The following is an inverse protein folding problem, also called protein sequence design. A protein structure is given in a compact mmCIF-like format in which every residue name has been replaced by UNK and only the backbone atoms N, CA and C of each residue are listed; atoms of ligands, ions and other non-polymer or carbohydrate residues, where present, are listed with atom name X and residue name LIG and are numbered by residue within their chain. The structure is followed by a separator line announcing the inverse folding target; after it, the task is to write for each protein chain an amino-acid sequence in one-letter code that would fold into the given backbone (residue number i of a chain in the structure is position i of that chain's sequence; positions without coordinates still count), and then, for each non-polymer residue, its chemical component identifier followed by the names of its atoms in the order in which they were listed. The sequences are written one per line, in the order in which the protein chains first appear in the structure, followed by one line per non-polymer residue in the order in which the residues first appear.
data_IF_684009074533
#
_entry.id   IF_684009074533
#
_cell.length_a   1.000
_cell.length_b   1.000
_cell.length_c   1.000
_cell.angle_alpha   90.00
_cell.angle_beta   90.00
_cell.angle_gamma   90.00
#
_symmetry.space_group_name_H-M   'P 1'
#
loop_
_entity.id
_entity.type
_entity.pdbx_description
1 polymer ?
#
# COMPACT_ATOMS: atom_id res chain seq x y z
N UNK A 1 -17.63 20.22 -1.87
CA UNK A 1 -16.48 20.44 -1.87
C UNK A 1 -16.09 21.14 -2.77
N UNK A 2 -15.04 22.04 -2.41
CA UNK A 2 -14.21 22.96 -2.94
C UNK A 2 -12.94 22.40 -2.99
N UNK A 3 -12.41 21.37 -4.35
CA UNK A 3 -10.98 21.14 -4.74
C UNK A 3 -10.15 21.40 -5.60
N UNK A 4 -9.10 21.59 -5.71
CA UNK A 4 -8.78 21.54 -7.00
C UNK A 4 -8.15 20.68 -8.17
N UNK A 5 -8.60 19.22 -7.09
CA UNK A 5 -8.84 18.23 -8.18
C UNK A 5 -9.81 17.77 -8.85
N UNK A 6 -10.76 18.66 -8.72
CA UNK A 6 -12.07 18.73 -9.40
C UNK A 6 -12.23 19.52 -10.26
N UNK A 7 -13.14 19.11 -11.82
CA UNK A 7 -13.34 20.19 -12.59
C UNK A 7 -14.51 19.66 -12.92
N UNK A 8 -15.72 20.35 -13.23
CA UNK A 8 -17.07 20.15 -14.16
C UNK A 8 -17.05 20.13 -15.07
N UNK A 9 -16.38 20.60 -15.83
CA UNK A 9 -15.69 20.54 -17.41
C UNK A 9 -15.14 19.32 -17.46
N UNK A 10 -15.27 18.15 -18.29
CA UNK A 10 -14.95 17.16 -17.90
C UNK A 10 -13.78 16.85 -19.65
N UNK A 11 -13.83 18.36 -19.98
CA UNK A 11 -12.90 18.61 -21.25
C UNK A 11 -11.32 18.64 -20.80
N UNK A 12 -11.76 19.10 -19.51
CA UNK A 12 -10.53 19.40 -18.60
C UNK A 12 -10.19 18.38 -18.04
N UNK A 13 -10.93 17.07 -17.80
CA UNK A 13 -9.63 16.56 -16.72
C UNK A 13 -9.41 15.75 -17.01
N UNK A 14 -7.87 15.20 -16.50
CA UNK A 14 -6.86 14.55 -16.60
C UNK A 14 -7.14 13.10 -16.57
N UNK A 15 -8.14 12.85 -15.80
CA UNK A 15 -8.47 11.37 -15.27
C UNK A 15 -10.09 11.58 -14.77
N UNK A 16 -10.85 10.52 -14.95
CA UNK A 16 -11.72 10.08 -14.13
C UNK A 16 -12.03 9.37 -13.47
N UNK A 17 -13.02 9.66 -12.11
CA UNK A 17 -13.39 8.92 -11.12
C UNK A 17 -14.45 7.80 -11.01
N UNK A 18 -14.48 6.48 -11.29
CA UNK A 18 -15.50 5.75 -10.92
C UNK A 18 -16.00 5.51 -9.21
N UNK A 19 -17.40 5.72 -9.28
CA UNK A 19 -17.12 6.20 -7.36
C UNK A 19 -17.72 4.99 -7.01
N UNK A 20 -17.57 3.73 -7.54
CA UNK A 20 -18.19 2.31 -6.48
C UNK A 20 -17.10 2.08 -5.36
N UNK A 21 -17.53 1.28 -4.53
CA UNK A 21 -16.60 1.09 -3.49
C UNK A 21 -16.44 -0.46 -3.41
N UNK A 22 -15.84 -1.45 -3.75
CA UNK A 22 -16.14 -2.66 -3.59
C UNK A 22 -16.05 -2.92 -1.95
N UNK A 23 -14.96 -2.29 -0.55
CA UNK A 23 -15.99 -2.35 0.78
C UNK A 23 -17.29 -2.35 1.36
N UNK A 24 -17.76 -1.22 0.73
CA UNK A 24 -19.26 -1.48 0.50
C UNK A 24 -20.20 -2.26 0.06
N UNK A 25 -20.08 -2.36 -1.13
CA UNK A 25 -20.66 -3.13 -1.90
C UNK A 25 -20.95 -4.65 -1.53
N UNK A 26 -20.05 -4.98 -0.71
CA UNK A 26 -19.36 -6.66 0.41
C UNK A 26 -20.93 -6.55 1.18
N UNK A 27 -20.92 -5.23 1.99
CA UNK A 27 -22.05 -5.32 2.95
C UNK A 27 -23.26 -4.83 2.05
N UNK A 28 -23.56 -4.28 1.26
CA UNK A 28 -24.82 -3.81 0.78
C UNK A 28 -25.73 -5.29 0.44
N UNK A 29 -27.00 -5.49 1.34
CA UNK A 29 -27.62 -6.42 1.38
C UNK A 29 -27.88 -6.62 -0.62
N UNK A 30 -28.65 -6.12 -1.42
CA UNK A 30 -28.54 -6.02 -2.61
C UNK A 30 -27.54 -6.13 -3.49
N UNK A 31 -26.23 -6.03 -2.99
CA UNK A 31 -24.88 -7.18 -4.33
C UNK A 31 -24.37 -8.49 -2.93
N UNK A 32 -23.88 -7.91 -2.41
CA UNK A 32 -23.04 -9.00 -0.97
C UNK A 32 -21.64 -9.27 -2.28
N UNK A 33 -21.00 -9.72 -1.51
CA UNK A 33 -19.35 -10.69 -1.89
C UNK A 33 -19.97 -11.39 -3.68
N UNK A 34 -21.21 -12.44 -3.72
CA UNK A 34 -21.33 -12.59 -4.69
C UNK A 34 -22.13 -11.93 -6.05
N UNK A 35 -22.16 -10.76 -5.68
CA UNK A 35 -23.39 -9.70 -6.42
C UNK A 35 -21.89 -8.44 -6.86
N UNK A 36 -21.20 -8.63 -6.61
CA UNK A 36 -19.75 -7.63 -6.49
C UNK A 36 -19.25 -7.76 -8.43
N UNK A 37 -19.28 -8.84 -9.19
CA UNK A 37 -18.86 -8.91 -10.23
C UNK A 37 -20.03 -8.59 -11.40
N UNK A 38 -21.34 -8.74 -10.62
CA UNK A 38 -22.28 -8.80 -11.56
C UNK A 38 -22.66 -7.03 -11.57
N UNK A 39 -22.51 -6.33 -10.82
CA UNK A 39 -23.03 -5.45 -10.09
C UNK A 39 -21.82 -4.17 -10.88
N UNK A 40 -20.03 -4.70 -11.27
CA UNK A 40 -19.71 -4.02 -11.74
C UNK A 40 -19.78 -3.95 -13.14
N UNK A 41 -19.48 -4.77 -13.94
CA UNK A 41 -20.12 -5.14 -15.40
C UNK A 41 -21.44 -4.30 -15.81
N UNK A 42 -22.69 -4.48 -15.12
CA UNK A 42 -23.33 -3.72 -15.47
C UNK A 42 -23.14 -2.06 -15.00
N UNK A 43 -22.63 -1.98 -14.19
CA UNK A 43 -22.01 -0.31 -13.91
C UNK A 43 -21.48 0.50 -15.16
N UNK A 44 -20.30 -0.83 -15.70
CA UNK A 44 -19.46 -0.50 -16.91
C UNK A 44 -19.67 0.00 -17.91
N UNK A 45 -20.81 -1.41 -18.11
CA UNK A 45 -21.84 -1.47 -19.33
C UNK A 45 -22.65 0.28 -19.66
N UNK A 46 -23.34 0.53 -18.21
CA UNK A 46 -23.50 2.08 -17.98
C UNK A 46 -22.90 2.88 -18.74
N UNK A 47 -22.01 3.02 -17.76
CA UNK A 47 -20.94 4.13 -18.01
C UNK A 47 -20.68 4.24 -19.48
N UNK A 48 -20.38 3.16 -20.60
CA UNK A 48 -19.82 3.09 -21.39
C UNK A 48 -21.05 3.48 -22.90
N UNK A 49 -22.00 3.19 -22.61
CA UNK A 49 -23.25 3.97 -23.28
C UNK A 49 -23.81 5.28 -22.81
N UNK A 50 -23.45 5.34 -22.03
CA UNK A 50 -24.15 7.38 -21.45
C UNK A 50 -22.84 8.19 -21.29
N UNK A 51 -21.93 8.11 -20.93
CA UNK A 51 -20.51 8.66 -21.26
C UNK A 51 -19.46 8.34 -22.25
N UNK A 52 -19.79 9.06 -23.55
CA UNK A 52 -18.32 9.44 -24.25
C UNK A 52 -17.33 9.51 -24.05
N UNK A 53 -16.88 9.72 -23.13
CA UNK A 53 -15.44 10.10 -22.38
C UNK A 53 -14.82 8.56 -22.04
N UNK A 54 -15.57 7.59 -21.64
CA UNK A 54 -15.30 6.04 -21.88
C UNK A 54 -14.68 5.72 -22.94
N UNK A 55 -15.39 5.96 -23.98
CA UNK A 55 -15.44 5.56 -25.23
C UNK A 55 -14.48 5.84 -26.16
N UNK A 56 -13.64 6.79 -25.94
CA UNK A 56 -12.36 7.88 -25.91
C UNK A 56 -11.32 7.15 -26.23
N UNK A 57 -11.11 6.59 -24.58
CA UNK A 57 -10.01 5.68 -24.36
C UNK A 57 -10.11 3.92 -24.05
N UNK A 58 -11.61 3.76 -23.93
CA UNK A 58 -11.70 2.23 -23.40
C UNK A 58 -11.61 2.31 -22.23
N UNK A 59 -11.82 3.46 -21.42
CA UNK A 59 -11.37 3.85 -19.78
C UNK A 59 -10.26 3.64 -19.81
N UNK A 60 -9.00 4.05 -20.21
CA UNK A 60 -7.05 3.98 -19.46
C UNK A 60 -7.28 5.47 -19.17
N UNK A 61 -8.37 6.57 -18.71
CA UNK A 61 -8.12 7.80 -18.38
C UNK A 61 -9.06 7.91 -17.04
N UNK A 62 -9.74 6.39 -16.54
CA UNK A 62 -10.54 6.11 -15.63
C UNK A 62 -10.00 5.60 -13.91
N UNK A 63 -9.94 5.59 -13.46
CA UNK A 63 -9.73 5.40 -12.20
C UNK A 63 -10.72 4.69 -11.15
N UNK A 64 -10.84 3.78 -10.57
CA UNK A 64 -11.16 3.05 -9.34
C UNK A 64 -9.80 2.79 -8.00
N UNK A 65 -10.46 2.38 -6.40
CA UNK A 65 -10.32 2.70 -5.93
C UNK A 65 -10.63 0.89 -5.24
N UNK A 66 -9.60 -0.29 -5.16
CA UNK A 66 -10.10 -1.78 -5.17
C UNK A 66 -9.03 -2.19 -3.73
N UNK A 67 -8.92 -1.26 -2.61
CA UNK A 67 -8.47 -1.40 -1.27
C UNK A 67 -9.63 -2.75 -0.44
N UNK A 68 -9.28 -4.23 -1.04
CA UNK A 68 -9.71 -5.02 -0.29
C UNK A 68 -9.77 -6.27 -1.00
N UNK A 69 -9.22 -7.79 0.20
CA UNK A 69 -8.89 -8.61 -0.47
C UNK A 69 -9.78 -9.33 -1.75
N UNK A 70 -11.21 -8.89 -2.09
CA UNK A 70 -11.59 -9.15 -2.65
C UNK A 70 -11.77 -8.24 -4.47
N UNK A 71 -11.23 -7.32 -4.15
CA UNK A 71 -10.78 -6.52 -5.54
C UNK A 71 -9.94 -7.59 -6.51
N UNK A 72 -9.60 -8.37 -5.89
CA UNK A 72 -8.54 -9.66 -6.97
C UNK A 72 -9.94 -9.76 -7.91
N UNK A 73 -10.78 -10.41 -7.43
CA UNK A 73 -12.06 -11.25 -8.53
C UNK A 73 -12.94 -9.97 -9.03
N UNK A 74 -12.84 -8.89 -8.18
CA UNK A 74 -14.01 -7.83 -8.59
C UNK A 74 -14.40 -7.57 -9.71
N UNK A 75 -13.52 -7.79 -10.49
CA UNK A 75 -13.27 -7.61 -12.01
C UNK A 75 -13.59 -8.09 -13.11
N UNK A 76 -13.75 -9.95 -12.39
CA UNK A 76 -13.07 -11.07 -13.82
C UNK A 76 -14.08 -10.63 -14.79
N UNK A 77 -15.87 -10.24 -14.18
CA UNK A 77 -16.69 -10.13 -15.37
C UNK A 77 -16.85 -8.64 -16.05
N UNK A 78 -15.83 -8.05 -15.91
CA UNK A 78 -15.91 -6.45 -16.26
C UNK A 78 -13.49 -6.16 -16.96
N UNK A 79 -13.74 -7.46 -18.13
CA UNK A 79 -12.09 -7.18 -18.18
C UNK A 79 -11.73 -6.00 -18.98
N UNK A 80 -12.65 -5.14 -19.56
CA UNK A 80 -12.08 -4.44 -20.10
C UNK A 80 -11.76 -2.50 -19.08
N UNK A 81 -12.41 -3.27 -17.78
CA UNK A 81 -11.97 -1.70 -16.35
C UNK A 81 -10.77 -2.61 -16.02
N UNK A 82 -10.45 -3.55 -15.82
CA UNK A 82 -9.53 -4.62 -15.38
C UNK A 82 -8.29 -4.38 -16.00
N UNK A 83 -8.52 -4.47 -17.47
CA UNK A 83 -7.02 -4.20 -18.11
C UNK A 83 -6.55 -2.61 -18.44
N UNK A 84 -7.57 -1.60 -18.59
CA UNK A 84 -7.21 -0.44 -19.14
C UNK A 84 -7.42 1.09 -18.19
N UNK A 85 -8.57 0.22 -17.02
CA UNK A 85 -8.88 1.55 -16.55
C UNK A 85 -7.17 1.45 -15.12
N UNK A 86 -7.27 2.47 -14.80
CA UNK A 86 -5.92 2.48 -13.68
C UNK A 86 -7.07 2.14 -12.06
N UNK A 87 -5.92 1.19 -11.33
CA UNK A 87 -6.54 0.22 -10.53
C UNK A 87 -5.42 1.15 -8.98
N UNK A 88 -6.04 1.08 -8.22
CA UNK A 88 -5.64 2.34 -6.65
C UNK A 88 -5.99 0.54 -6.10
N UNK A 89 -4.84 0.02 -5.73
CA UNK A 89 -5.01 -1.20 -4.74
C UNK A 89 -4.37 -1.10 -3.36
N UNK A 90 -5.04 -1.80 -2.65
CA UNK A 90 -4.37 -1.74 -1.21
C UNK A 90 -2.79 -2.67 -1.58
N UNK A 91 -3.66 -4.34 -1.64
CA UNK A 91 -2.22 -5.00 -1.78
C UNK A 91 -1.91 -4.83 -3.33
N UNK A 92 -0.90 -4.89 -3.52
CA UNK A 92 0.02 -4.49 -5.27
C UNK A 92 1.22 -6.05 -4.90
N UNK A 93 0.81 -6.89 -5.79
CA UNK A 93 1.74 -7.94 -5.71
C UNK A 93 1.78 -8.18 -7.63
N UNK A 94 2.79 -9.05 -8.43
CA UNK A 94 2.80 -9.20 -9.49
C UNK A 94 2.01 -10.42 -9.25
N UNK A 95 1.66 -11.42 -8.78
CA UNK A 95 1.03 -12.66 -8.87
C UNK A 95 -0.79 -12.31 -8.32
N UNK A 96 -1.25 -11.42 -8.24
CA UNK A 96 -2.08 -10.84 -7.99
C UNK A 96 -2.81 -10.80 -9.46
N UNK A 97 -4.15 -11.55 -9.94
CA UNK A 97 -4.70 -10.97 -11.21
C UNK A 97 -5.09 -9.99 -11.50
N UNK A 98 -5.08 -8.80 -12.27
CA UNK A 98 -5.37 -7.83 -12.62
C UNK A 98 -4.51 -6.68 -12.52
N UNK A 99 -3.65 -7.42 -11.32
CA UNK A 99 -2.58 -5.89 -10.74
C UNK A 99 -1.30 -5.76 -11.94
N UNK A 100 -1.18 -4.68 -12.51
CA UNK A 100 -0.11 -4.46 -13.58
C UNK A 100 0.57 -2.68 -13.13
N UNK A 101 1.69 -3.38 -12.49
CA UNK A 101 2.78 -2.74 -11.90
C UNK A 101 2.79 -1.18 -12.52
N UNK A 102 2.66 -0.71 -14.32
CA UNK A 102 3.36 -0.08 -14.79
C UNK A 102 1.99 0.64 -14.98
N UNK A 103 0.79 0.25 -14.96
CA UNK A 103 -0.76 1.09 -15.00
C UNK A 103 -1.42 1.64 -13.55
N UNK A 104 -1.27 0.28 -12.68
CA UNK A 104 -1.61 0.39 -11.33
C UNK A 104 -0.97 0.81 -10.24
N UNK A 105 -2.04 1.30 -9.30
CA UNK A 105 -1.07 2.16 -7.97
C UNK A 105 -1.42 1.74 -7.05
N UNK A 106 -0.24 1.42 -6.03
CA UNK A 106 -0.21 0.99 -4.61
C UNK A 106 -1.04 2.14 -3.54
N UNK A 107 -1.46 1.90 -3.17
CA UNK A 107 -2.36 2.57 -1.60
C UNK A 107 -1.77 1.92 -0.41
N UNK A 108 -1.01 2.73 0.56
CA UNK A 108 -0.45 2.14 1.21
C UNK A 108 -1.76 2.16 2.46
N UNK A 109 -2.09 1.50 3.38
CA UNK A 109 -2.57 1.36 4.64
C UNK A 109 -2.03 2.12 6.01
N UNK A 110 -3.12 2.87 5.84
CA UNK A 110 -2.38 3.93 7.28
C UNK A 110 -3.40 4.10 8.43
N UNK A 111 -3.49 3.85 9.21
CA UNK A 111 -4.34 4.18 10.40
C UNK A 111 -4.40 5.56 10.79
N UNK A 112 -5.64 6.24 11.00
CA UNK A 112 -5.16 7.69 11.06
C UNK A 112 -5.29 7.70 12.96
N UNK A 113 -4.24 8.80 12.55
CA UNK A 113 -3.65 9.32 14.29
C UNK A 113 -3.77 10.61 14.21
N UNK A 114 -3.98 11.39 15.57
CA UNK A 114 -4.27 12.41 15.59
C UNK A 114 -3.00 12.96 16.26
N UNK A 115 -2.20 12.34 17.25
CA UNK A 115 -0.86 12.83 17.87
C UNK A 115 0.21 12.01 17.42
N UNK A 116 0.87 12.92 17.24
CA UNK A 116 2.58 12.54 17.02
C UNK A 116 3.04 12.20 18.55
N UNK A 117 3.89 10.71 17.89
CA UNK A 117 4.51 10.06 18.95
C UNK A 117 5.34 10.95 19.81
N UNK A 118 5.52 10.63 20.68
CA UNK A 118 6.25 11.18 22.20
C UNK A 118 7.35 10.22 21.76
N UNK A 119 9.08 10.75 21.88
CA UNK A 119 10.48 9.97 21.78
C UNK A 119 10.87 9.21 20.67
N UNK A 120 10.31 9.65 19.51
CA UNK A 120 10.23 9.80 18.29
C UNK A 120 12.26 9.68 17.82
N UNK A 121 12.66 10.48 18.44
CA UNK A 121 13.93 11.16 18.32
C UNK A 121 14.96 10.15 19.61
N UNK A 122 14.15 9.58 20.11
CA UNK A 122 15.07 8.86 21.47
C UNK A 122 16.05 7.47 21.02
N UNK A 123 17.11 7.79 21.07
CA UNK A 123 18.68 6.57 20.99
C UNK A 123 18.04 5.42 21.47
N UNK A 124 17.78 5.13 22.32
CA UNK A 124 17.19 4.41 23.62
C UNK A 124 16.25 3.08 22.68
N UNK A 125 16.85 2.74 21.50
CA UNK A 125 16.50 1.37 20.79
C UNK A 125 16.65 0.35 21.29
N UNK A 126 16.12 -0.46 21.99
CA UNK A 126 17.18 -1.73 22.60
C UNK A 126 16.95 -3.26 22.25
N UNK A 127 15.70 -3.08 21.30
CA UNK A 127 15.73 -3.97 20.35
C UNK A 127 15.83 -4.36 18.89
N UNK A 128 16.44 -5.46 18.55
CA UNK A 128 17.48 -5.30 17.19
C UNK A 128 16.22 -5.35 16.48
N UNK A 129 15.15 -6.34 16.28
CA UNK A 129 13.70 -6.07 15.16
C UNK A 129 12.75 -6.49 16.43
N UNK A 130 11.45 -6.13 15.51
CA UNK A 130 10.06 -6.39 16.21
C UNK A 130 9.22 -7.17 15.27
N UNK A 131 8.80 -7.66 15.24
CA UNK A 131 7.36 -8.56 14.41
C UNK A 131 6.19 -8.99 15.85
N UNK A 132 5.05 -8.66 15.51
CA UNK A 132 3.77 -8.83 16.07
C UNK A 132 2.92 -9.28 15.21
N UNK A 133 2.32 -9.59 14.93
CA UNK A 133 1.01 -10.88 14.10
C UNK A 133 0.62 -11.56 14.06
N UNK A 134 -1.01 -12.16 13.63
CA UNK A 134 -1.18 -13.22 13.49
C UNK A 134 -0.63 -14.28 12.41
N UNK A 135 -0.52 -15.66 12.60
CA UNK A 135 -0.09 -17.08 12.13
C UNK A 135 -0.84 -17.18 10.90
N UNK A 136 -1.45 -16.34 9.56
CA UNK A 136 -1.90 -16.26 8.75
C UNK A 136 -1.31 -16.03 7.30
N UNK A 137 -0.12 -17.10 7.32
CA UNK A 137 0.54 -16.90 5.74
C UNK A 137 1.97 -18.01 6.56
N UNK A 138 2.32 -18.65 5.42
CA UNK A 138 3.86 -19.89 5.78
C UNK A 138 4.73 -18.68 6.25
N UNK A 139 4.74 -17.56 5.40
CA UNK A 139 6.08 -16.57 6.02
C UNK A 139 5.74 -16.01 7.38
N UNK A 140 4.93 -16.14 7.44
CA UNK A 140 4.80 -15.83 9.12
C UNK A 140 4.80 -16.77 10.26
N UNK A 141 5.08 -17.89 10.13
CA UNK A 141 4.75 -19.26 10.54
C UNK A 141 6.49 -19.41 10.46
N UNK A 142 7.22 -19.43 9.19
CA UNK A 142 8.40 -19.40 9.31
C UNK A 142 8.92 -18.51 10.13
N UNK A 143 8.89 -17.08 9.90
CA UNK A 143 9.19 -16.43 11.07
C UNK A 143 9.28 -16.65 12.58
N UNK A 144 7.96 -17.20 12.56
CA UNK A 144 8.20 -17.10 14.27
C UNK A 144 8.43 -18.67 14.38
N UNK A 145 8.60 -19.65 13.76
CA UNK A 145 9.66 -20.83 13.98
C UNK A 145 11.07 -20.53 14.21
N UNK A 146 11.25 -19.46 13.31
CA UNK A 146 13.07 -18.93 14.04
C UNK A 146 13.52 -18.26 15.13
N UNK A 147 12.37 -17.04 14.94
CA UNK A 147 12.93 -16.25 15.83
C UNK A 147 12.09 -15.77 17.17
N UNK A 148 10.75 -16.47 17.63
CA UNK A 148 10.00 -16.58 18.43
C UNK A 148 11.04 -16.30 19.84
N UNK A 149 11.86 -17.21 20.02
CA UNK A 149 12.59 -17.04 21.22
C UNK A 149 14.32 -16.72 21.56
N UNK A 150 14.22 -15.64 20.23
CA UNK A 150 15.39 -14.83 20.49
C UNK A 150 15.32 -13.49 21.52
N UNK A 151 16.51 -13.38 21.99
CA UNK A 151 16.45 -12.38 22.95
C UNK A 151 16.65 -10.60 22.15
N UNK A 152 16.48 -10.79 21.28
CA UNK A 152 16.97 -9.70 20.64
C UNK A 152 15.96 -9.14 19.32
N UNK A 153 15.79 -10.15 18.48
CA UNK A 153 14.38 -10.64 17.33
C UNK A 153 13.22 -10.71 18.43
N UNK A 154 12.16 -9.43 18.91
CA UNK A 154 11.13 -9.56 19.23
C UNK A 154 10.15 -10.46 18.07
N UNK A 155 9.99 -11.31 17.78
CA UNK A 155 8.96 -12.25 16.65
C UNK A 155 7.66 -13.00 17.74
N UNK A 156 6.99 -11.90 17.71
CA UNK A 156 5.15 -12.20 18.58
C UNK A 156 3.76 -12.65 17.79
N UNK A 157 3.54 -13.68 18.56
CA UNK A 157 1.68 -13.92 18.01
C UNK A 157 0.77 -13.65 19.24
N UNK A 158 -0.14 -13.07 18.52
CA UNK A 158 -1.27 -13.21 19.57
C UNK A 158 -1.32 -11.49 20.45
N UNK A 159 -1.92 -11.36 21.23
CA UNK A 159 -1.91 -10.37 22.01
C UNK A 159 -0.58 -9.90 22.77
N UNK A 160 -0.08 -8.76 22.10
CA UNK A 160 1.20 -8.10 23.53
C UNK A 160 0.46 -8.03 24.47
N UNK A 161 1.74 -7.84 25.45
CA UNK A 161 1.42 -7.57 26.82
C UNK A 161 1.19 -6.30 27.25
N UNK A 162 2.63 -5.34 26.18
CA UNK A 162 2.73 -4.18 25.96
C UNK A 162 2.02 -3.62 25.05
N UNK A 163 1.89 -2.10 25.19
CA UNK A 163 1.82 -1.41 24.26
C UNK A 163 2.29 -1.64 22.67
N UNK A 164 1.85 -1.68 21.77
CA UNK A 164 2.27 -2.26 20.27
C UNK A 164 2.94 -0.25 19.65
N UNK A 165 2.77 0.83 20.41
CA UNK A 165 3.34 1.72 20.30
C UNK A 165 5.04 1.64 20.60
N UNK A 166 4.94 1.20 22.10
CA UNK A 166 5.77 0.85 22.51
C UNK A 166 7.15 0.14 21.96
N UNK A 167 6.61 -0.86 21.54
CA UNK A 167 7.03 -1.92 20.50
C UNK A 167 7.94 -1.69 19.43
N UNK A 168 6.80 -0.44 18.59
CA UNK A 168 7.90 -0.13 17.62
C UNK A 168 8.43 1.35 17.94
N UNK A 169 8.41 2.00 18.87
CA UNK A 169 9.33 2.88 19.51
C UNK A 169 10.84 2.29 20.20
N UNK A 170 10.80 1.59 20.82
CA UNK A 170 11.63 0.42 21.49
C UNK A 170 12.91 -0.64 20.45
N UNK A 171 12.05 -0.41 19.20
CA UNK A 171 12.54 -0.99 17.91
C UNK A 171 13.63 -0.86 17.13
N UNK A 172 14.75 -0.96 16.69
CA UNK A 172 15.99 -0.18 15.34
C UNK A 172 14.84 -0.98 14.28
N UNK A 173 14.60 -1.86 14.15
CA UNK A 173 13.63 -2.34 12.62
C UNK A 173 12.80 -3.24 12.88
N UNK A 174 11.42 -2.74 11.95
CA UNK A 174 9.92 -3.38 12.13
C UNK A 174 9.95 -4.03 10.98
N UNK A 175 9.67 -5.41 11.32
CA UNK A 175 9.91 -6.41 10.22
C UNK A 175 8.49 -6.22 9.64
N UNK A 176 7.94 -6.34 8.58
CA UNK A 176 7.04 -6.12 7.88
C UNK A 176 7.04 -8.02 6.80
N UNK A 177 6.19 -8.46 7.53
CA UNK A 177 6.19 -9.99 7.20
C UNK A 177 4.89 -9.98 6.19
N UNK A 178 4.73 -10.78 4.85
CA UNK A 178 3.19 -10.77 4.17
C UNK A 178 2.49 -11.88 5.06
N UNK A 179 1.23 -11.25 5.06
CA UNK A 179 0.56 -12.36 5.76
C UNK A 179 -0.34 -12.92 4.49
N UNK A 180 -1.87 -12.74 4.60
CA UNK A 180 -2.59 -13.27 3.47
C UNK A 180 -2.31 -12.49 2.38
N UNK A 181 -2.38 -11.24 1.99
CA UNK A 181 -2.06 -9.94 1.77
C UNK A 181 -0.86 -9.81 2.23
N UNK A 182 -0.39 -8.69 0.75
CA UNK A 182 0.98 -8.09 1.24
C UNK A 182 1.01 -6.67 1.76
N UNK A 183 -0.66 -6.17 1.43
CA UNK A 183 -0.34 -4.86 2.18
C UNK A 183 -1.15 -4.73 3.99
N UNK A 184 -0.21 -4.12 4.57
CA UNK A 184 -0.88 -3.92 6.06
C UNK A 184 -0.47 -3.01 6.75
N UNK A 185 -1.44 -2.34 7.83
CA UNK A 185 -0.36 -0.98 8.10
C UNK A 185 1.01 -0.59 8.65
N UNK A 186 1.44 -1.95 9.25
CA UNK A 186 2.75 -2.37 9.42
C UNK A 186 3.51 -1.06 9.15
N UNK A 187 3.62 -1.20 7.92
CA UNK A 187 4.72 -0.24 7.32
C UNK A 187 4.48 1.05 7.58
N UNK A 188 3.72 1.79 7.62
CA UNK A 188 2.80 2.94 7.77
C UNK A 188 3.16 3.07 9.48
N UNK A 189 2.81 2.16 9.98
CA UNK A 189 3.04 1.82 11.72
C UNK A 189 4.58 2.49 11.67
N UNK A 190 5.42 1.34 11.41
CA UNK A 190 6.83 1.26 11.26
C UNK A 190 7.81 3.19 10.71
N UNK A 191 7.06 3.75 10.06
CA UNK A 191 7.57 4.95 9.27
C UNK A 191 6.93 5.71 10.36
N UNK A 192 5.88 5.60 11.18
CA UNK A 192 5.53 7.07 11.62
C UNK A 192 6.02 6.72 13.24
N UNK A 193 6.09 5.29 13.74
CA UNK A 193 7.04 5.46 14.98
C UNK A 193 8.99 5.53 14.29
N UNK A 194 9.30 6.01 13.74
CA UNK A 194 10.79 5.70 13.33
C UNK A 194 11.54 4.70 13.04
N UNK A 195 10.63 3.98 13.08
CA UNK A 195 11.06 2.27 13.19
C UNK A 195 11.57 2.09 11.62
N UNK A 196 12.85 1.74 11.47
CA UNK A 196 13.29 1.21 10.47
C UNK A 196 12.12 0.23 9.50
N UNK A 197 11.46 -0.20 8.12
CA UNK A 197 10.79 -1.25 7.94
C UNK A 197 11.93 -2.30 7.57
N UNK A 198 11.59 -3.32 7.33
CA UNK A 198 12.07 -4.27 7.27
C UNK A 198 11.35 -5.41 6.14
N UNK A 199 11.08 -4.96 5.00
CA UNK A 199 10.14 -5.45 3.95
C UNK A 199 10.27 -6.77 3.72
N UNK A 200 9.66 -7.72 4.51
CA UNK A 200 9.43 -9.74 3.99
C UNK A 200 8.71 -9.71 3.63
N UNK A 201 8.55 -9.51 2.06
CA UNK A 201 7.38 -9.45 1.01
C UNK A 201 7.79 -10.15 -0.77
N UNK A 202 8.03 -11.12 -0.83
CA UNK A 202 8.46 -11.28 -2.02
C UNK A 202 7.30 -11.05 -3.10
N UNK A 203 7.93 -10.11 -3.91
CA UNK A 203 7.08 -9.65 -5.60
C UNK A 203 6.08 -8.57 -4.86
N UNK A 204 6.00 -7.96 -3.85
CA UNK A 204 5.32 -6.80 -3.34
C UNK A 204 5.81 -5.45 -4.13
N UNK A 205 4.82 -4.97 -4.77
CA UNK A 205 5.14 -3.43 -5.15
C UNK A 205 4.50 -2.33 -4.46
N UNK A 206 6.01 -1.40 -3.60
CA UNK A 206 5.44 -1.06 -2.60
C UNK A 206 4.67 0.35 -3.02
N UNK A 207 4.05 0.99 -1.55
CA UNK A 207 3.18 2.54 -2.04
C UNK A 207 4.69 3.26 -2.37
N UNK A 208 3.96 4.17 -3.30
CA UNK A 208 4.72 5.45 -4.01
C UNK A 208 5.98 4.47 -4.39
N UNK A 209 6.23 3.67 -5.05
CA UNK A 209 7.47 3.33 -5.76
C UNK A 209 8.14 3.83 -6.91
N UNK A 210 7.40 4.04 -7.28
CA UNK A 210 8.14 5.66 -8.20
C UNK A 210 8.26 6.80 -8.25
N UNK A 211 7.88 7.04 -6.84
CA UNK A 211 8.22 8.54 -6.44
C UNK A 211 9.44 8.38 -5.01
N UNK A 212 9.48 7.04 -4.22
CA UNK A 212 9.97 7.40 -3.27
C UNK A 212 11.29 6.00 -3.34
N UNK A 213 12.61 6.27 -3.23
CA UNK A 213 13.38 5.10 -3.24
C UNK A 213 13.32 4.66 -1.97
N UNK A 214 12.51 3.71 -1.80
CA UNK A 214 12.54 2.91 -0.40
C UNK A 214 14.10 2.01 -0.06
N UNK A 215 15.13 2.02 -1.12
CA UNK A 215 16.38 1.50 -0.43
C UNK A 215 17.27 2.38 0.36
N UNK A 216 16.58 3.94 -0.12
CA UNK A 216 17.14 4.83 1.06
C UNK A 216 16.23 4.96 2.55
N UNK A 217 15.64 3.90 3.20
CA UNK A 217 14.94 4.42 4.67
C UNK A 217 14.46 2.96 4.61
N UNK A 218 14.41 1.98 3.95
CA UNK A 218 13.85 0.34 4.24
C UNK A 218 14.97 -0.53 4.07
N UNK A 219 14.81 -1.76 4.62
CA UNK A 219 15.74 -3.25 4.22
C UNK A 219 14.87 -4.19 3.36
N UNK A 220 15.04 -4.83 2.26
CA UNK A 220 14.57 -5.62 1.59
C UNK A 220 14.75 -6.80 1.99
N UNK A 221 14.64 -7.82 2.72
CA UNK A 221 14.58 -9.13 3.32
C UNK A 221 13.97 -10.79 2.44
N UNK A 222 14.69 -10.87 1.61
CA UNK A 222 13.60 -12.21 1.05
C UNK A 222 12.89 -13.30 1.90
N UNK A 223 12.35 -13.62 1.60
CA UNK A 223 11.45 -14.74 2.45
C UNK A 223 12.45 -16.25 2.84
N UNK A 224 13.39 -16.77 1.60
CA UNK A 224 14.72 -17.40 2.33
C UNK A 224 15.58 -17.35 3.24
N UNK A 225 15.51 -16.04 3.15
CA UNK A 225 16.62 -15.18 4.34
C UNK A 225 16.38 -15.20 5.06
N UNK A 226 15.02 -15.47 6.15
CA UNK A 226 14.65 -15.03 7.09
C UNK A 226 15.48 -15.62 8.26
N UNK A 227 15.87 -16.79 8.28
CA UNK A 227 17.14 -17.49 9.07
C UNK A 227 18.83 -16.95 9.11
N UNK A 228 18.42 -15.61 8.14
CA UNK A 228 19.82 -14.96 8.35
C UNK A 228 19.32 -13.82 8.75
N UNK A 229 18.28 -13.24 8.99
CA UNK A 229 17.62 -11.74 9.54
C UNK A 229 18.44 -11.13 10.37
N UNK A 230 19.04 -11.63 11.65
CA UNK A 230 20.21 -11.23 12.61
C UNK A 230 21.54 -11.05 12.30
N UNK A 231 22.07 -12.04 10.97
CA UNK A 231 22.96 -11.59 10.43
C UNK A 231 23.23 -10.53 9.32
N UNK A 232 21.60 -10.24 8.71
CA UNK A 232 21.59 -9.08 7.75
C UNK A 232 21.77 -8.01 8.79
N UNK A 233 20.68 -8.18 9.88
CA UNK A 233 20.59 -6.63 10.68
C UNK A 233 21.58 -6.01 11.07
N UNK A 234 22.09 -7.16 11.26
CA UNK A 234 23.55 -6.35 12.73
C UNK A 234 24.89 -6.29 11.64
N UNK A 235 24.68 -6.31 10.18
CA UNK A 235 25.95 -6.27 9.36
C UNK A 235 25.61 -4.97 8.58
N UNK A 236 24.71 -4.15 8.98
CA UNK A 236 24.34 -2.68 8.82
C UNK A 236 25.05 -2.18 9.71
N UNK A 237 25.84 -0.80 9.23
CA UNK A 237 26.79 0.03 10.15
C UNK A 237 25.62 0.62 11.11
N UNK A 238 26.59 1.24 12.29
CA UNK A 238 25.59 2.27 13.06
C UNK A 238 25.22 3.98 12.31
N UNK A 239 26.41 4.09 11.22
CA UNK A 239 26.13 5.10 10.18
C UNK A 239 24.77 4.98 9.19
N UNK A 240 24.91 3.46 8.92
CA UNK A 240 24.05 3.35 7.65
C UNK A 240 22.74 3.22 8.50
N UNK A 241 22.50 2.46 9.52
CA UNK A 241 21.31 2.60 10.25
C UNK A 241 20.52 4.12 10.59
N UNK A 242 21.68 4.68 11.34
CA UNK A 242 21.24 6.38 11.21
C UNK A 242 20.33 6.94 10.04
N UNK A 243 21.06 7.31 8.92
CA UNK A 243 21.44 7.35 7.26
C UNK A 243 19.60 6.90 7.62
N UNK A 244 19.24 5.41 6.96
CA UNK A 244 17.96 4.95 7.18
C UNK A 244 16.94 5.67 8.07
N UNK A 245 17.51 5.74 9.68
CA UNK A 245 16.13 6.22 10.46
C UNK A 245 16.39 7.91 9.85
N UNK A 246 16.69 8.72 9.92
CA UNK A 246 16.47 10.08 9.81
C UNK A 246 15.91 9.87 8.29
N UNK A 247 15.90 8.86 6.83
CA UNK A 247 15.16 8.84 6.52
C UNK A 247 13.54 8.65 6.43
N UNK A 248 13.21 7.52 7.45
CA UNK A 248 12.30 7.05 7.50
C UNK A 248 11.29 8.24 7.99
N UNK A 249 11.87 9.24 9.23
CA UNK A 249 11.16 10.17 9.73
C UNK A 249 11.16 11.20 8.68
N UNK A 250 12.16 11.36 7.75
CA UNK A 250 11.46 12.60 6.17
C UNK A 250 10.42 12.21 5.69
N UNK A 251 10.35 10.87 5.45
CA UNK A 251 8.90 9.82 4.52
C UNK A 251 8.15 10.14 5.22
N UNK A 252 8.02 10.12 6.33
CA UNK A 252 6.82 9.29 7.59
C UNK A 252 5.77 10.32 6.88
N UNK A 253 6.11 11.42 6.52
CA UNK A 253 4.50 12.47 6.52
C UNK A 253 3.83 12.05 5.16
N UNK A 254 4.44 11.39 4.21
CA UNK A 254 4.01 10.72 2.78
C UNK A 254 3.29 9.49 3.12
N UNK A 255 2.93 9.01 4.60
CA UNK A 255 2.42 8.17 5.07
C UNK A 255 1.01 8.54 5.87
N UNK A 256 0.70 9.51 5.85
CA UNK A 256 -0.03 10.33 7.00
C UNK A 256 -1.62 10.82 5.71
N UNK A 257 -2.71 10.33 6.70
CA UNK A 257 -3.45 11.30 5.90
C UNK A 257 -4.16 12.54 7.24
N UNK A 258 -4.82 13.46 6.58
CA UNK A 258 -5.15 14.40 6.89
C UNK A 258 -6.97 14.61 6.56
N UNK A 259 -7.39 15.55 7.65
CA UNK A 259 -8.82 15.93 7.03
C UNK A 259 -9.24 16.83 5.96
N UNK A 260 -8.43 17.84 6.08
CA UNK A 260 -7.61 18.74 4.99
C UNK A 260 -6.66 18.39 4.83
N UNK A 261 -6.17 17.74 3.18
CA UNK A 261 -5.05 17.48 2.66
C UNK A 261 -3.89 18.78 2.61
N UNK A 262 -2.40 17.79 3.60
CA UNK A 262 -1.52 19.34 3.66
C UNK A 262 -0.53 18.68 2.84
N UNK A 263 0.52 19.58 2.06
CA UNK A 263 1.36 19.45 1.50
C UNK A 263 2.43 17.97 1.55
N UNK A 264 2.31 17.22 0.27
CA UNK A 264 3.02 16.04 0.20
C UNK A 264 2.50 14.95 1.33
N UNK A 265 1.13 14.94 1.62
CA UNK A 265 0.68 13.66 2.33
C UNK A 265 -0.18 12.79 1.66
N UNK A 266 -0.44 11.48 2.49
CA UNK A 266 -0.86 10.66 1.04
C UNK A 266 -2.20 10.76 0.36
N UNK A 267 -2.73 12.00 0.72
CA UNK A 267 -3.47 12.16 -0.91
C UNK A 267 -2.55 13.25 -1.57
N UNK A 268 -1.64 13.83 -1.45
CA UNK A 268 -1.09 14.33 -2.62
C UNK A 268 -0.08 13.35 -3.27
N UNK A 269 0.65 12.22 -2.35
CA UNK A 269 1.34 11.09 -2.98
C UNK A 269 0.42 10.10 -4.14
N UNK A 270 -0.61 10.14 -3.60
CA UNK A 270 -1.96 8.84 -4.47
C UNK A 270 -1.69 10.18 -5.52
N UNK A 271 -2.21 11.68 -5.22
CA UNK A 271 -2.82 12.36 -6.56
C UNK A 271 -1.61 12.34 -7.30
N UNK A 272 -0.84 12.25 -7.17
CA UNK A 272 1.08 12.46 -7.87
C UNK A 272 0.95 11.02 -8.52
N UNK A 273 0.98 10.13 -7.83
CA UNK A 273 1.00 8.54 -8.46
C UNK A 273 -0.05 8.46 -9.58
N UNK A 274 -1.15 8.80 -9.33
CA UNK A 274 -2.22 8.80 -10.19
C UNK A 274 -1.85 9.76 -11.95
N UNK A 275 -1.64 10.70 -11.35
CA UNK A 275 -0.77 11.80 -12.68
C UNK A 275 0.23 10.60 -13.46
N UNK A 276 0.82 10.25 -12.57
CA UNK A 276 1.91 9.28 -13.35
C UNK A 276 1.60 8.62 -14.43
N UNK A 277 0.63 8.34 -13.77
CA UNK A 277 -0.23 6.59 -14.35
C UNK A 277 -0.91 7.33 -16.24
N UNK A 278 -1.39 8.34 -15.76
CA UNK A 278 -1.91 9.20 -17.31
C UNK A 278 -0.99 8.73 -18.67
N UNK A 279 0.05 8.60 -18.58
CA UNK A 279 0.92 8.93 -19.82
C UNK A 279 0.66 7.41 -19.98
N UNK A 280 0.31 6.50 -19.68
CA UNK A 280 0.02 4.85 -20.22
C UNK A 280 -1.56 5.17 -21.00
N UNK A 281 -2.29 6.52 -21.17
CA UNK A 281 -3.19 6.40 -21.74
C UNK A 281 -2.92 6.91 -23.47
N UNK A 282 -2.08 7.53 -23.45
CA UNK A 282 -1.35 8.09 -24.57
C UNK A 282 -0.67 7.19 -26.22
N UNK A 283 -1.09 6.11 -26.36
CA UNK A 283 -1.15 5.70 -27.59
C UNK A 283 -2.09 6.28 -28.43
N UNK A 284 -1.29 7.84 -28.82
CA UNK A 284 -2.52 7.85 -30.25
C UNK A 284 -1.85 6.77 -31.14
N UNK A 285 -3.13 6.41 -31.58
CA UNK A 285 -3.15 5.80 -33.17
C UNK A 285 -2.10 6.42 -33.77
N UNK A 286 -0.62 7.06 -34.34
CA UNK A 286 -0.66 7.03 -35.42
C UNK A 286 -0.25 6.31 -36.53
N UNK A 287 -1.19 6.20 -37.26
CA UNK A 287 -1.50 5.06 -38.42
C UNK A 287 -0.35 5.08 -38.81
N UNK A 288 -0.03 3.60 -39.26
CA UNK A 288 0.65 2.71 -40.39
C UNK A 288 -0.38 2.48 -40.85
#
# INVERSE_FOLDING_TARGET
MKSRFITNDPTKADLFFLPFSIARLRHDPRVGVGGIQDFIRDYIFNVSQKYQYWNRTGGADHFYVACHSIGRSAMEKASEVKFNAIQVVCSSSYFLPGYIPHKDACLPQIWPRKEEPHDLLSSNRTKLAFFAGGINSPVREKLLQVWRNDSEIFAHFGRLTTPYADELLGSKFCLHVKGFEVNTARVADSLYYGCVPVIIANYYDLPFADILNWKSFSVIVATLDIPLLKKILKGISSEEYTRLQSNVLKVRKHFQWHLSPIDYDAFYMVMYELWLRRSFSTVTSSNF
#
